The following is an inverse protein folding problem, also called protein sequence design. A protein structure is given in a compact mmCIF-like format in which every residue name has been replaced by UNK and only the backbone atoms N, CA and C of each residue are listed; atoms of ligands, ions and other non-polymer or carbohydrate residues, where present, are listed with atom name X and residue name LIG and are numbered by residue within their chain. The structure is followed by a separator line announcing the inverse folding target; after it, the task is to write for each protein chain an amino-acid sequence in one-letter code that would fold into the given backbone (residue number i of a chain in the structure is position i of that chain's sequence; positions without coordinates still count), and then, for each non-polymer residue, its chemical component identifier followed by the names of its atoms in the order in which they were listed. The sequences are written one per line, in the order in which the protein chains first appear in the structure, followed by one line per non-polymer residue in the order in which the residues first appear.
data_IF_579737244743
#
_entry.id   IF_579737244743
#
_cell.length_a   1.000
_cell.length_b   1.000
_cell.length_c   1.000
_cell.angle_alpha   90.00
_cell.angle_beta   90.00
_cell.angle_gamma   90.00
#
_symmetry.space_group_name_H-M   'P 1'
#
loop_
_entity.id
_entity.type
_entity.pdbx_description
1 polymer ?
#
# COMPACT_ATOMS: atom_id res chain seq x y z
N UNK A 1 -17.02 -32.09 16.16
CA UNK A 1 -17.15 -31.42 14.32
C UNK A 1 -17.53 -30.04 14.25
N UNK A 2 -18.52 -29.66 15.12
CA UNK A 2 -18.69 -28.02 14.81
C UNK A 2 -17.60 -27.19 14.90
N UNK A 3 -16.93 -27.30 15.91
CA UNK A 3 -15.84 -26.41 16.53
C UNK A 3 -14.54 -26.86 15.67
N UNK A 4 -14.66 -27.86 14.90
CA UNK A 4 -13.14 -28.57 14.38
C UNK A 4 -13.82 -27.48 12.98
N UNK A 5 -14.94 -27.34 12.38
CA UNK A 5 -15.46 -26.99 11.31
C UNK A 5 -15.13 -25.38 11.35
N UNK A 6 -15.53 -24.68 12.53
CA UNK A 6 -15.20 -22.93 12.94
C UNK A 6 -13.72 -23.20 12.58
N UNK A 7 -12.96 -23.97 13.66
CA UNK A 7 -11.41 -23.27 13.57
C UNK A 7 -10.85 -24.01 12.27
N UNK A 8 -11.41 -24.75 11.04
CA UNK A 8 -10.61 -24.74 10.12
C UNK A 8 -10.91 -23.50 9.27
N UNK A 9 -12.42 -22.94 9.44
CA UNK A 9 -12.76 -22.07 8.38
C UNK A 9 -11.97 -20.68 8.72
N UNK A 10 -12.03 -20.74 10.14
CA UNK A 10 -10.82 -19.31 10.65
C UNK A 10 -9.63 -19.30 9.95
N UNK A 11 -8.76 -20.69 10.08
CA UNK A 11 -7.65 -21.23 9.73
C UNK A 11 -7.93 -21.21 8.89
N UNK A 12 -8.48 -21.08 7.57
CA UNK A 12 -8.18 -20.53 6.02
C UNK A 12 -8.68 -19.45 5.50
N UNK A 13 -9.69 -18.74 6.65
CA UNK A 13 -9.51 -17.27 6.21
C UNK A 13 -8.48 -16.69 6.90
N UNK A 14 -7.46 -16.66 7.71
CA UNK A 14 -5.97 -15.95 7.90
C UNK A 14 -5.22 -15.87 6.97
N UNK A 15 -5.04 -18.01 6.84
CA UNK A 15 -4.22 -18.22 5.77
C UNK A 15 -4.33 -17.10 4.27
N UNK A 16 -5.43 -17.06 3.81
CA UNK A 16 -6.27 -16.27 2.68
C UNK A 16 -5.44 -14.38 3.27
N UNK A 17 -6.51 -14.44 4.04
CA UNK A 17 -5.58 -12.77 4.78
C UNK A 17 -4.55 -12.42 4.56
N UNK A 18 -3.78 -13.17 5.17
CA UNK A 18 -2.16 -13.28 5.20
C UNK A 18 -1.84 -12.93 3.77
N UNK A 19 -1.96 -14.01 3.09
CA UNK A 19 -1.26 -13.85 1.57
C UNK A 19 -1.95 -12.83 0.78
N UNK A 20 -3.26 -11.94 0.46
CA UNK A 20 -3.81 -10.93 0.84
C UNK A 20 -3.06 -9.32 1.17
N UNK A 21 -2.52 -9.78 2.57
CA UNK A 21 -1.55 -8.62 3.17
C UNK A 21 -0.10 -9.16 2.65
N UNK A 22 0.65 -9.68 2.26
CA UNK A 22 1.89 -9.93 1.71
C UNK A 22 1.86 -9.44 0.47
N UNK A 23 0.89 -9.82 -0.43
CA UNK A 23 0.81 -9.48 -1.96
C UNK A 23 0.58 -8.10 -2.32
N UNK A 24 0.19 -7.39 -1.24
CA UNK A 24 -0.35 -5.67 -1.26
C UNK A 24 1.43 -5.29 -0.89
N UNK A 25 1.94 -5.94 -0.35
CA UNK A 25 3.74 -5.37 0.12
C UNK A 25 4.44 -5.28 -0.77
N UNK A 26 4.11 -6.53 -1.83
CA UNK A 26 5.03 -7.11 -2.77
C UNK A 26 4.59 -6.23 -4.17
N UNK A 27 3.43 -5.81 -3.90
CA UNK A 27 3.01 -4.41 -4.97
C UNK A 27 3.46 -3.39 -4.80
N UNK A 28 3.62 -2.95 -3.16
CA UNK A 28 4.07 -1.75 -2.87
C UNK A 28 5.44 -1.50 -3.06
N UNK A 29 6.49 -2.57 -3.25
CA UNK A 29 7.97 -2.92 -3.89
C UNK A 29 7.69 -2.46 -5.29
N UNK A 30 6.90 -2.81 -6.16
CA UNK A 30 6.88 -3.00 -7.66
C UNK A 30 6.68 -1.33 -7.85
N UNK A 31 5.52 -0.98 -7.32
CA UNK A 31 4.99 0.53 -7.51
C UNK A 31 6.42 1.06 -7.02
N UNK A 32 7.21 1.33 -6.25
CA UNK A 32 8.40 1.92 -5.71
C UNK A 32 9.37 1.76 -7.24
N UNK A 33 9.82 0.22 -7.83
CA UNK A 33 10.51 0.33 -8.41
C UNK A 33 10.07 0.75 -9.99
N UNK A 34 8.52 0.71 -10.92
CA UNK A 34 8.44 1.59 -11.82
C UNK A 34 8.01 3.43 -11.25
N UNK A 35 7.96 3.81 -10.19
CA UNK A 35 8.49 5.11 -10.47
C UNK A 35 9.69 5.44 -10.33
N UNK A 36 11.03 4.66 -9.71
CA UNK A 36 12.31 5.00 -9.81
C UNK A 36 12.59 5.06 -11.80
N UNK A 37 11.74 3.83 -12.17
CA UNK A 37 12.31 3.32 -13.49
C UNK A 37 12.13 4.42 -14.67
N UNK A 38 10.50 4.79 -14.30
CA UNK A 38 9.96 6.19 -14.89
C UNK A 38 10.91 7.31 -14.97
N UNK A 39 11.41 7.56 -13.78
CA UNK A 39 11.77 8.70 -13.46
C UNK A 39 13.57 8.77 -13.85
N UNK A 40 14.21 7.70 -14.32
CA UNK A 40 15.62 7.48 -14.95
C UNK A 40 15.30 7.57 -16.28
N UNK A 41 14.11 7.29 -16.44
CA UNK A 41 14.15 7.41 -18.35
C UNK A 41 13.48 8.98 -18.59
N UNK A 42 12.95 9.55 -17.27
CA UNK A 42 12.51 10.73 -17.85
C UNK A 42 13.45 11.72 -17.64
N UNK A 43 14.45 11.34 -16.68
CA UNK A 43 15.54 12.24 -16.51
C UNK A 43 16.52 12.26 -17.58
N UNK A 44 17.36 11.15 -18.41
CA UNK A 44 17.46 10.68 -19.45
C UNK A 44 17.34 11.26 -20.33
N UNK A 45 16.16 11.42 -20.77
CA UNK A 45 15.62 12.33 -21.50
C UNK A 45 15.09 13.60 -22.05
N UNK A 46 15.43 14.25 -20.62
CA UNK A 46 15.46 15.29 -19.92
C UNK A 46 17.35 15.93 -20.39
N UNK A 47 17.86 15.12 -19.93
CA UNK A 47 19.20 15.38 -20.60
C UNK A 47 19.61 14.91 -21.82
N UNK A 48 19.01 13.71 -22.52
CA UNK A 48 19.71 13.73 -23.97
C UNK A 48 19.03 14.69 -25.25
N UNK A 49 17.76 15.05 -24.50
CA UNK A 49 16.83 16.21 -25.50
C UNK A 49 17.24 17.96 -25.33
N UNK A 50 17.82 17.92 -24.06
CA UNK A 50 17.54 19.30 -23.54
C UNK A 50 16.21 20.11 -23.72
N UNK A 51 15.41 19.24 -22.76
CA UNK A 51 13.94 19.40 -22.65
C UNK A 51 13.45 19.40 -21.14
N UNK A 52 14.05 20.24 -20.53
CA UNK A 52 13.68 20.42 -18.96
C UNK A 52 12.00 19.92 -18.27
N UNK A 53 11.44 20.30 -19.40
CA UNK A 53 10.21 19.96 -19.09
C UNK A 53 9.83 18.52 -19.02
N UNK A 54 10.74 17.63 -19.26
CA UNK A 54 10.20 16.55 -19.24
C UNK A 54 11.01 15.94 -17.49
N UNK A 55 11.68 16.69 -17.10
CA UNK A 55 11.04 17.01 -15.02
C UNK A 55 10.02 16.97 -14.55
N UNK A 56 9.13 17.50 -15.11
CA UNK A 56 8.00 18.35 -15.01
C UNK A 56 7.01 16.83 -15.05
N UNK A 57 7.01 16.46 -16.05
CA UNK A 57 6.55 14.70 -16.23
C UNK A 57 6.83 13.88 -15.18
N UNK A 58 8.44 13.72 -14.61
CA UNK A 58 9.09 13.07 -13.68
C UNK A 58 8.12 13.56 -12.30
N UNK A 59 8.18 14.59 -12.18
CA UNK A 59 7.54 14.77 -10.62
C UNK A 59 5.99 14.56 -10.88
N UNK A 60 4.97 14.55 -12.05
CA UNK A 60 3.81 13.84 -12.22
C UNK A 60 3.88 12.33 -12.00
N UNK A 61 4.79 11.78 -12.65
CA UNK A 61 4.63 10.16 -12.34
C UNK A 61 4.86 9.93 -11.18
N UNK A 62 5.77 10.54 -10.56
CA UNK A 62 5.96 10.69 -8.90
C UNK A 62 5.26 10.42 -8.10
N UNK A 63 4.43 11.90 -8.17
CA UNK A 63 2.84 11.77 -7.62
C UNK A 63 2.24 10.81 -7.40
N UNK A 64 2.04 10.42 -8.78
CA UNK A 64 1.24 9.06 -9.55
C UNK A 64 1.39 7.75 -8.34
N UNK A 65 2.37 7.61 -8.80
CA UNK A 65 3.29 6.42 -8.07
C UNK A 65 3.06 6.58 -6.64
N UNK A 66 3.31 7.63 -6.01
CA UNK A 66 3.55 7.85 -4.45
C UNK A 66 1.74 7.57 -3.98
N UNK A 67 0.70 8.30 -4.77
CA UNK A 67 -0.42 8.26 -4.52
C UNK A 67 -1.14 6.58 -4.67
N UNK A 68 -0.31 5.48 -5.50
CA UNK A 68 -0.85 4.44 -5.91
C UNK A 68 -0.09 3.57 -4.94
N UNK A 69 1.08 3.68 -4.45
CA UNK A 69 1.68 3.51 -3.13
C UNK A 69 1.36 3.02 -2.00
N UNK A 70 0.57 4.33 -1.23
CA UNK A 70 -0.56 4.62 -0.26
C UNK A 70 -1.40 3.99 -0.44
N UNK A 71 -2.71 3.93 -1.88
CA UNK A 71 -3.40 3.46 -1.53
C UNK A 71 -3.51 2.23 -1.33
N UNK A 72 -2.56 1.57 -2.03
CA UNK A 72 -2.34 -0.05 -1.95
C UNK A 72 -2.37 -0.49 -0.44
N UNK A 73 -1.57 0.63 0.33
CA UNK A 73 -1.00 0.30 1.45
C UNK A 73 -2.05 0.91 2.58
N UNK A 74 -2.65 1.84 2.25
CA UNK A 74 -3.60 2.57 2.84
C UNK A 74 -5.29 0.86 2.75
N UNK A 75 -5.26 -0.54 1.85
CA UNK A 75 -6.13 -1.27 1.64
C UNK A 75 -5.49 -2.85 2.62
N UNK A 76 -4.23 -2.20 2.79
CA UNK A 76 -3.71 -3.58 3.13
C UNK A 76 -4.18 -3.32 5.21
N UNK A 77 -4.61 -2.30 5.04
CA UNK A 77 -4.93 -1.63 6.87
C UNK A 77 -5.85 -2.29 7.08
N UNK A 78 -6.93 -2.32 6.49
CA UNK A 78 -8.26 -3.17 6.38
C UNK A 78 -8.42 -4.68 6.87
N UNK A 79 -7.55 -5.60 6.05
CA UNK A 79 -7.83 -6.91 6.00
C UNK A 79 -6.99 -7.52 7.53
N UNK A 80 -5.71 -6.34 7.90
CA UNK A 80 -5.22 -6.77 9.00
C UNK A 80 -5.59 -6.22 10.18
N UNK A 81 -7.41 -5.78 9.60
CA UNK A 81 -7.88 -5.61 11.13
C UNK A 81 -8.72 -6.95 11.41
N UNK A 82 -9.30 -7.91 10.08
CA UNK A 82 -9.36 -8.84 10.65
C UNK A 82 -8.50 -10.13 10.90
N UNK A 83 -7.16 -9.43 10.42
CA UNK A 83 -6.06 -11.04 11.11
C UNK A 83 -6.13 -10.75 12.51
N UNK A 84 -6.53 -9.72 13.29
CA UNK A 84 -6.10 -9.17 14.45
C UNK A 84 -7.10 -9.85 15.48
N UNK A 85 -8.09 -9.49 14.77
CA UNK A 85 -9.68 -10.42 15.19
C UNK A 85 -9.66 -11.61 15.04
N UNK A 86 -9.20 -12.25 14.39
CA UNK A 86 -8.77 -14.03 14.47
C UNK A 86 -7.73 -14.14 15.73
N UNK A 87 -6.36 -13.79 15.25
CA UNK A 87 -5.45 -13.88 16.44
C UNK A 87 -5.73 -14.05 17.76
N UNK A 88 -6.65 -12.62 18.53
CA UNK A 88 -7.16 -12.07 19.59
C UNK A 88 -8.36 -13.31 19.59
N UNK A 89 -8.85 -13.90 18.97
CA UNK A 89 -9.90 -15.01 19.12
C UNK A 89 -9.25 -16.27 19.62
N UNK A 90 -7.61 -16.60 18.81
CA UNK A 90 -7.48 -18.05 19.02
C UNK A 90 -6.40 -17.58 21.09
N UNK A 91 -6.15 -15.97 20.99
CA UNK A 91 -5.43 -16.22 22.49
C UNK A 91 -5.83 -16.75 23.53
N UNK A 92 -7.38 -16.69 23.14
CA UNK A 92 -7.89 -17.20 24.89
C UNK A 92 -9.45 -17.86 24.59
N UNK A 93 -9.68 -18.72 23.79
CA UNK A 93 -10.78 -19.43 23.26
C UNK A 93 -11.62 -18.25 22.57
N UNK A 94 -11.88 -17.56 22.65
CA UNK A 94 -12.98 -16.70 21.78
C UNK A 94 -13.03 -16.91 20.81
N UNK A 95 -12.17 -17.53 20.00
CA UNK A 95 -12.62 -18.04 18.54
C UNK A 95 -13.51 -19.06 18.18
N UNK A 96 -14.38 -19.42 19.73
CA UNK A 96 -15.80 -19.83 19.23
C UNK A 96 -16.58 -18.87 19.24
N UNK A 97 -16.75 -18.13 19.55
CA UNK A 97 -17.79 -16.78 19.25
C UNK A 97 -17.11 -16.08 18.01
N UNK A 98 -16.62 -16.80 17.25
CA UNK A 98 -15.96 -15.58 15.90
C UNK A 98 -17.25 -16.06 14.79
N UNK A 99 -17.55 -15.23 13.70
CA UNK A 99 -18.14 -15.48 12.96
C UNK A 99 -17.32 -15.74 11.90
N UNK A 100 -16.90 -16.76 10.89
CA UNK A 100 -16.01 -17.01 9.97
C UNK A 100 -16.20 -16.52 8.70
N UNK A 101 -15.32 -15.91 7.95
CA UNK A 101 -15.35 -15.34 6.67
C UNK A 101 -16.46 -14.19 6.29
N UNK A 102 -15.41 -13.12 7.60
CA UNK A 102 -15.92 -11.87 7.50
C UNK A 102 -15.00 -10.67 6.67
N UNK A 103 -14.38 -11.23 6.24
CA UNK A 103 -13.50 -10.34 5.34
C UNK A 103 -13.81 -9.11 5.25
N UNK A 104 -15.24 -9.06 3.90
CA UNK A 104 -15.89 -7.97 3.42
C UNK A 104 -16.84 -7.28 4.60
N UNK A 105 -17.47 -7.63 5.42
CA UNK A 105 -17.87 -7.10 6.91
C UNK A 105 -17.02 -6.31 7.44
N UNK A 106 -16.29 -6.73 8.33
CA UNK A 106 -14.66 -6.26 8.50
C UNK A 106 -14.56 -5.15 7.75
N UNK A 107 -13.84 -5.15 6.39
CA UNK A 107 -13.31 -4.54 5.66
C UNK A 107 -14.83 -2.99 5.56
N UNK A 108 -15.47 -3.69 5.14
CA UNK A 108 -16.52 -2.63 5.48
C UNK A 108 -17.13 -1.50 6.59
N UNK A 109 -17.03 -2.37 7.67
CA UNK A 109 -17.22 -1.85 8.73
C UNK A 109 -15.86 -0.77 9.27
N UNK A 110 -14.95 -1.09 9.21
CA UNK A 110 -13.45 -0.46 9.43
C UNK A 110 -13.23 0.66 8.22
N UNK A 111 -13.45 0.36 7.04
CA UNK A 111 -13.75 1.77 6.20
C UNK A 111 -14.72 2.90 6.59
N UNK A 112 -16.08 2.22 6.88
CA UNK A 112 -16.79 3.14 7.23
C UNK A 112 -17.18 4.42 8.29
N UNK A 113 -16.28 3.32 9.49
CA UNK A 113 -15.46 4.30 10.82
C UNK A 113 -14.47 5.02 10.61
N UNK A 114 -13.77 4.79 9.80
CA UNK A 114 -12.20 5.53 9.67
C UNK A 114 -12.22 5.88 8.09
N UNK A 115 -13.20 5.90 7.42
CA UNK A 115 -12.80 6.23 5.52
C UNK A 115 -11.34 5.33 5.15
N UNK A 116 -10.81 5.96 3.82
CA UNK A 116 -9.54 5.59 3.41
C UNK A 116 -8.58 5.99 3.88
N UNK A 117 -7.75 5.41 4.06
CA UNK A 117 -6.37 5.58 4.61
C UNK A 117 -5.10 6.00 4.56
N UNK A 118 -5.41 6.30 3.00
CA UNK A 118 -4.33 6.52 1.59
C UNK A 118 -4.17 7.89 2.06
N UNK A 119 -4.57 8.80 2.43
CA UNK A 119 -3.31 9.89 2.58
C UNK A 119 -2.81 10.00 3.85
N UNK A 120 -3.30 8.90 5.04
CA UNK A 120 -2.23 8.61 6.24
C UNK A 120 -1.04 7.76 5.95
N UNK A 121 -1.30 6.73 4.41
CA UNK A 121 -0.03 6.01 4.17
C UNK A 121 0.91 6.81 3.38
N UNK A 122 0.19 7.93 2.85
CA UNK A 122 1.31 9.12 2.02
C UNK A 122 2.03 9.43 2.72
N UNK A 123 2.04 10.29 3.73
CA UNK A 123 2.99 10.83 4.89
C UNK A 123 3.74 9.67 6.09
N UNK A 124 3.43 8.67 5.47
CA UNK A 124 3.84 7.28 5.96
C UNK A 124 5.50 7.90 5.90
N UNK A 125 6.24 7.37 6.14
CA UNK A 125 8.08 7.75 6.61
C UNK A 125 8.60 6.63 5.22
N UNK A 126 8.26 5.36 4.92
CA UNK A 126 8.24 4.31 4.67
C UNK A 126 7.93 4.62 2.81
N UNK A 127 6.75 5.59 3.12
CA UNK A 127 6.62 5.99 1.84
C UNK A 127 6.79 7.09 1.11
N UNK A 128 6.62 8.27 2.09
CA UNK A 128 7.28 10.05 1.57
C UNK A 128 8.70 9.57 1.32
N UNK A 129 9.44 8.96 2.13
CA UNK A 129 10.87 9.55 1.53
C UNK A 129 11.49 9.27 0.57
N UNK A 130 10.81 8.25 -0.05
CA UNK A 130 11.55 7.17 -1.58
C UNK A 130 11.09 8.46 -2.71
N UNK A 131 9.81 8.54 -2.35
CA UNK A 131 9.12 10.09 -3.55
C UNK A 131 9.13 11.56 -3.68
N UNK A 132 9.97 12.09 -1.71
CA UNK A 132 10.47 13.41 -1.62
C UNK A 132 11.49 13.15 -2.07
N UNK A 133 12.80 12.28 -1.87
CA UNK A 133 13.64 12.60 -2.48
C UNK A 133 13.95 12.64 -4.26
N UNK A 134 12.90 11.84 -4.74
CA UNK A 134 12.92 12.70 -6.34
C UNK A 134 12.54 13.67 -6.60
N UNK A 135 11.11 13.91 -6.55
CA UNK A 135 10.67 15.15 -6.63
C UNK A 135 11.57 16.05 -6.37
N UNK A 136 12.14 16.41 -5.05
CA UNK A 136 13.29 17.70 -4.83
C UNK A 136 14.58 17.34 -5.68
N UNK A 137 15.10 16.50 -6.17
CA UNK A 137 16.09 15.96 -7.31
C UNK A 137 15.42 16.73 -9.04
N UNK A 138 14.16 16.29 -8.92
CA UNK A 138 13.82 17.17 -10.41
C UNK A 138 13.43 18.46 -10.14
N UNK A 139 12.85 18.50 -9.04
CA UNK A 139 13.21 20.53 -8.85
C UNK A 139 14.60 20.64 -9.70
N UNK A 140 15.59 20.59 -8.54
CA UNK A 140 16.19 21.17 -8.50
C UNK A 140 17.34 21.36 -9.96
N UNK A 141 17.40 19.99 -10.61
CA UNK A 141 17.62 19.95 -11.96
C UNK A 141 17.02 20.63 -13.02
N UNK A 142 15.18 20.71 -12.62
CA UNK A 142 14.53 21.97 -13.58
C UNK A 142 15.43 23.23 -13.37
N UNK A 143 16.03 23.86 -12.46
CA UNK A 143 16.18 24.78 -12.14
C UNK A 143 17.72 25.64 -12.27
N UNK A 144 18.27 24.37 -12.68
CA UNK A 144 19.40 24.43 -13.21
C UNK A 144 19.84 23.85 -14.49
N UNK A 145 18.60 23.29 -14.99
CA UNK A 145 19.00 22.83 -16.38
C UNK A 145 18.11 24.38 -17.44
N UNK A 146 17.47 25.36 -16.77
CA UNK A 146 17.27 26.58 -16.96
C UNK A 146 18.24 27.77 -17.45
#
# INVERSE_FOLDING_TARGET
MKEEILANLLKDEYIMLQQFYEDIDGKGLNIKGWSITVTIATFGAALIYDKKEAYLISIAAVLLFWYLEAYWRGLSYFFAQRIKEIEAGFQGEGWKELSPLQVYSVWSREFDKTGGKTLRYMFKTSTLLPHLIIIVAAIDLYFIAG
#
